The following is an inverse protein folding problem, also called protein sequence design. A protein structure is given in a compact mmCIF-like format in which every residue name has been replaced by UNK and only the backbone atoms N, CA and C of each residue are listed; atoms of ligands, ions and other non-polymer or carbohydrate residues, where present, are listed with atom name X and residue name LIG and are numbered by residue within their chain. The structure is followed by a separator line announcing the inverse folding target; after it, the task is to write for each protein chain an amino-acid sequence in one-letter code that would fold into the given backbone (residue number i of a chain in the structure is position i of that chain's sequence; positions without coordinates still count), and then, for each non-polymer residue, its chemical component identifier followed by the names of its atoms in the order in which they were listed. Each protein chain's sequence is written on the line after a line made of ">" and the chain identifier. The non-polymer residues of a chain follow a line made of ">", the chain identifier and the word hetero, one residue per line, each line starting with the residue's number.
data_IF_696205448792
#
_entry.id   IF_696205448792
#
_cell.length_a   1.000
_cell.length_b   1.000
_cell.length_c   1.000
_cell.angle_alpha   90.00
_cell.angle_beta   90.00
_cell.angle_gamma   90.00
#
_symmetry.space_group_name_H-M   'P 1'
#
loop_
_entity.id
_entity.type
_entity.pdbx_description
1 polymer ?
#
# COMPACT_ATOMS: atom_id res chain seq x y z
N UNK A 1 -20.61 12.46 -2.03
CA UNK A 1 -19.69 11.79 -1.88
C UNK A 1 -18.64 11.92 -1.80
N UNK A 2 -17.87 11.25 -0.36
CA UNK A 2 -16.76 12.01 0.29
C UNK A 2 -16.12 10.09 0.68
N UNK A 3 -15.54 9.56 -0.82
CA UNK A 3 -15.01 8.26 -0.43
C UNK A 3 -13.48 8.71 -0.25
N UNK A 4 -12.61 9.44 -0.64
CA UNK A 4 -11.55 9.67 -0.48
C UNK A 4 -10.87 10.09 1.24
N UNK A 5 -11.80 9.83 2.14
CA UNK A 5 -11.47 10.39 3.65
C UNK A 5 -11.94 8.65 4.25
N UNK A 6 -12.33 7.91 4.49
CA UNK A 6 -12.59 6.80 4.87
C UNK A 6 -11.30 5.70 5.01
N UNK A 7 -10.49 5.68 3.83
CA UNK A 7 -9.24 4.84 3.92
C UNK A 7 -9.92 3.38 3.23
N UNK A 8 -10.64 3.07 2.10
CA UNK A 8 -11.01 1.90 1.81
C UNK A 8 -9.71 0.95 0.83
N UNK A 9 -9.92 -0.10 0.55
CA UNK A 9 -9.28 -0.78 -0.05
C UNK A 9 -8.52 -0.41 -0.64
N UNK A 10 -6.89 -0.46 -1.44
CA UNK A 10 -6.35 -0.41 -2.46
C UNK A 10 -6.92 -1.46 -3.63
N UNK A 11 -7.24 -0.71 -5.20
CA UNK A 11 -6.97 -1.69 -6.46
C UNK A 11 -6.11 -1.29 -6.98
N UNK A 12 -5.32 -2.22 -7.35
CA UNK A 12 -4.17 -2.43 -8.20
C UNK A 12 -4.26 -2.74 -9.90
N UNK A 13 -4.38 -1.82 -10.77
CA UNK A 13 -4.26 -2.27 -12.23
C UNK A 13 -2.89 -2.45 -12.62
N UNK A 14 -2.89 -3.68 -13.52
CA UNK A 14 -1.08 -4.07 -13.83
C UNK A 14 -1.28 -4.81 -15.32
N UNK A 15 -0.05 -5.07 -15.96
CA UNK A 15 -0.04 -5.30 -16.98
C UNK A 15 1.41 -5.35 -17.52
N UNK A 16 1.85 -5.71 -18.37
CA UNK A 16 3.12 -6.22 -19.36
C UNK A 16 3.35 -5.08 -20.13
N UNK A 17 4.50 -4.72 -20.53
CA UNK A 17 4.56 -3.18 -21.41
C UNK A 17 4.76 -4.18 -22.85
N UNK A 18 5.06 -5.29 -22.89
CA UNK A 18 5.04 -6.26 -24.07
C UNK A 18 4.51 -7.45 -23.74
N UNK A 19 3.93 -8.23 -24.79
CA UNK A 19 3.30 -9.59 -24.42
C UNK A 19 2.01 -9.19 -24.84
N UNK A 20 1.02 -10.31 -24.64
CA UNK A 20 -0.31 -10.32 -24.14
C UNK A 20 -0.94 -10.98 -22.76
N UNK A 21 -1.84 -11.33 -22.94
CA UNK A 21 -2.61 -11.74 -21.17
C UNK A 21 -1.43 -12.63 -20.43
N UNK A 22 -0.63 -14.16 -21.30
CA UNK A 22 0.09 -14.54 -20.60
C UNK A 22 1.22 -13.94 -19.33
N UNK A 23 1.82 -12.72 -20.51
CA UNK A 23 2.61 -11.66 -19.66
C UNK A 23 2.25 -11.04 -18.43
N UNK A 24 0.81 -10.46 -18.71
CA UNK A 24 -0.06 -10.08 -17.76
C UNK A 24 -0.12 -10.87 -16.52
N UNK A 25 -0.82 -11.62 -16.72
CA UNK A 25 -0.71 -13.17 -15.66
C UNK A 25 0.84 -12.83 -14.63
N UNK A 26 1.79 -13.40 -15.39
CA UNK A 26 2.26 -13.57 -14.79
C UNK A 26 3.30 -12.18 -13.75
N UNK A 27 3.33 -10.90 -14.03
CA UNK A 27 3.61 -9.94 -13.51
C UNK A 27 2.55 -9.95 -12.23
N UNK A 28 0.90 -10.51 -12.07
CA UNK A 28 0.05 -10.36 -11.56
C UNK A 28 0.46 -11.14 -10.35
N UNK A 29 1.23 -12.56 -10.97
CA UNK A 29 1.50 -13.16 -9.45
C UNK A 29 2.72 -13.15 -9.16
N UNK A 30 3.99 -12.48 -9.90
CA UNK A 30 5.35 -11.73 -9.38
C UNK A 30 4.33 -10.62 -7.91
N UNK A 31 3.73 -9.54 -8.79
CA UNK A 31 3.02 -9.07 -7.65
C UNK A 31 2.97 -9.69 -6.15
N UNK A 32 1.65 -10.14 -6.44
CA UNK A 32 0.89 -10.84 -5.30
C UNK A 32 2.40 -11.87 -4.52
N UNK A 33 2.88 -12.38 -4.89
CA UNK A 33 4.01 -12.88 -4.13
C UNK A 33 4.81 -12.33 -3.39
N UNK A 34 5.23 -10.93 -3.99
CA UNK A 34 6.12 -9.96 -3.33
C UNK A 34 5.53 -9.56 -2.38
N UNK A 35 4.61 -8.63 -2.27
CA UNK A 35 3.54 -8.42 -1.49
C UNK A 35 3.46 -9.45 -0.19
N UNK A 36 2.35 -10.22 -0.54
CA UNK A 36 3.11 -11.40 0.54
C UNK A 36 3.62 -11.75 1.09
N UNK A 37 5.04 -11.62 0.70
CA UNK A 37 6.15 -11.53 1.12
C UNK A 37 6.78 -11.06 2.69
N UNK A 38 5.68 -9.53 1.98
CA UNK A 38 5.78 -8.37 3.00
C UNK A 38 4.95 -7.43 3.89
N UNK A 39 4.21 -8.96 3.96
CA UNK A 39 3.16 -8.60 4.79
C UNK A 39 1.65 -8.03 4.72
N UNK A 40 1.52 -8.53 3.43
CA UNK A 40 0.29 -7.85 2.88
C UNK A 40 -0.43 -9.29 2.45
N UNK A 41 -1.84 -8.80 2.46
CA UNK A 41 -2.56 -10.06 2.54
C UNK A 41 -3.61 -9.51 1.03
N UNK A 42 -2.80 -9.70 -0.13
CA UNK A 42 -3.62 -9.07 -1.46
C UNK A 42 -4.28 -9.99 -2.07
N UNK A 43 -5.10 -9.99 -2.53
CA UNK A 43 -6.73 -11.05 -3.30
C UNK A 43 -6.78 -10.91 -4.86
N UNK A 44 -6.55 -11.53 -5.57
CA UNK A 44 -6.60 -11.56 -6.87
C UNK A 44 -7.02 -13.13 -7.50
N UNK A 45 -7.73 -12.85 -8.26
CA UNK A 45 -8.43 -14.49 -8.93
C UNK A 45 -7.57 -14.99 -10.03
N UNK A 46 -6.56 -14.53 -10.56
CA UNK A 46 -5.31 -14.41 -11.24
C UNK A 46 -5.70 -14.58 -12.78
N UNK A 47 -6.14 -13.63 -12.69
CA UNK A 47 -6.74 -13.20 -14.49
C UNK A 47 -6.09 -11.52 -14.63
N UNK A 48 -5.71 -11.09 -15.77
CA UNK A 48 -5.12 -9.45 -16.68
C UNK A 48 -6.49 -8.84 -16.37
N UNK A 49 -7.90 -8.99 -16.26
CA UNK A 49 -9.15 -8.22 -16.23
C UNK A 49 -9.40 -7.77 -15.43
N UNK A 50 -9.09 -8.40 -14.37
CA UNK A 50 -8.97 -8.72 -12.43
C UNK A 50 -7.84 -7.74 -11.78
N UNK A 51 -8.06 -6.37 -11.12
CA UNK A 51 -7.68 -5.94 -10.21
C UNK A 51 -7.05 -6.44 -8.97
N UNK A 52 -5.78 -6.32 -8.92
CA UNK A 52 -5.38 -6.94 -7.43
C UNK A 52 -6.15 -5.84 -6.12
N UNK A 53 -6.38 -6.09 -5.19
CA UNK A 53 -7.19 -5.75 -3.88
C UNK A 53 -6.45 -6.04 -3.06
N UNK A 54 -5.76 -4.97 -2.64
CA UNK A 54 -4.96 -4.99 -0.94
C UNK A 54 -5.82 -4.28 0.08
N UNK A 55 -6.48 -5.15 0.92
CA UNK A 55 -7.20 -4.65 2.20
C UNK A 55 -6.09 -3.83 3.14
N UNK A 56 -5.87 -2.58 2.82
CA UNK A 56 -5.03 -1.75 3.50
C UNK A 56 -5.80 -0.20 3.75
N UNK A 57 -5.12 -0.20 4.81
CA UNK A 57 -6.48 1.82 4.90
C UNK A 57 -5.09 2.40 4.32
N UNK A 58 -5.75 2.91 3.16
CA UNK A 58 -4.95 4.33 3.06
C UNK A 58 -4.89 5.59 3.74
N UNK A 59 -4.15 5.53 4.12
CA UNK A 59 -3.76 7.06 5.40
C UNK A 59 -3.01 8.01 4.22
N UNK A 60 -3.67 9.38 4.43
CA UNK A 60 -2.77 10.20 4.12
C UNK A 60 -1.49 10.31 5.04
N UNK A 61 -0.24 10.56 4.75
CA UNK A 61 1.02 11.05 5.69
C UNK A 61 0.51 12.34 5.86
N UNK A 62 0.25 12.35 7.46
CA UNK A 62 0.45 13.54 7.97
C UNK A 62 1.82 14.09 8.03
N UNK A 63 2.00 14.99 7.89
CA UNK A 63 3.21 16.16 7.49
C UNK A 63 4.48 15.59 8.91
N UNK A 64 5.64 16.14 8.60
CA UNK A 64 6.66 15.92 9.61
C UNK A 64 6.54 15.46 11.03
N UNK A 65 6.51 14.23 10.95
CA UNK A 65 6.37 13.44 12.79
C UNK A 65 7.10 14.74 14.06
N UNK A 66 6.11 15.27 14.46
CA UNK A 66 6.93 15.90 15.18
C UNK A 66 7.37 15.20 16.15
N UNK A 67 8.00 15.77 16.39
CA UNK A 67 8.98 14.89 17.70
C UNK A 67 8.10 15.77 19.16
N UNK A 68 7.18 15.28 19.25
CA UNK A 68 6.90 15.32 20.71
C UNK A 68 7.54 14.34 22.06
N UNK A 69 8.26 14.61 21.75
CA UNK A 69 9.54 14.03 23.05
C UNK A 69 9.33 15.13 23.82
N UNK A 70 8.93 15.10 25.38
CA UNK A 70 8.72 16.26 25.90
C UNK A 70 9.88 17.19 26.09
N UNK A 71 9.97 18.40 26.25
CA UNK A 71 11.84 19.01 26.68
C UNK A 71 12.41 18.46 27.75
N UNK A 72 13.23 18.18 28.03
CA UNK A 72 13.89 17.59 28.88
C UNK A 72 13.57 18.89 30.49
N UNK A 73 13.31 18.66 31.52
CA UNK A 73 12.86 19.60 32.80
C UNK A 73 14.34 19.92 33.62
N UNK A 74 15.14 19.34 32.81
CA UNK A 74 16.53 19.22 33.57
C UNK A 74 17.76 19.87 33.37
N UNK A 75 17.37 21.34 33.50
CA UNK A 75 18.35 22.48 33.35
C UNK A 75 17.84 23.50 33.65
N UNK A 76 17.54 23.76 34.85
CA UNK A 76 17.13 25.30 36.25
C UNK A 76 18.37 25.14 37.46
N UNK A 77 19.24 25.05 37.24
CA UNK A 77 20.07 25.80 38.75
C UNK A 77 21.64 25.07 37.93
N UNK A 78 21.72 26.86 37.41
CA UNK A 78 23.41 26.88 38.10
C UNK A 78 23.59 28.62 37.72
#
# INVERSE_FOLDING_TARGET
>A
MERAVLGYDLDLAFGATKGGDEADIAIGREIVEVVGTRGFSPTWNGTADHRISFPINWQRRSGPIADTSPPDKHLQNA
#
